data_IF_651952777063
#
_entry.id   IF_651952777063
#
_cell.length_a   1.000
_cell.length_b   1.000
_cell.length_c   1.000
_cell.angle_alpha   90.00
_cell.angle_beta   90.00
_cell.angle_gamma   90.00
#
_symmetry.space_group_name_H-M   'P 1'
#
loop_
_entity.id
_entity.type
_entity.pdbx_description
1 polymer ?
#
# COMPACT_ATOMS: atom_id res chain seq x y z
N UNK A 1 7.23 -13.16 12.93
CA UNK A 1 7.68 -12.95 14.45
C UNK A 1 6.30 -12.55 15.33
N UNK A 2 6.04 -10.99 15.14
CA UNK A 2 4.39 -10.22 15.48
C UNK A 2 3.33 -11.31 15.68
N UNK A 3 3.19 -11.75 14.10
CA UNK A 3 2.02 -12.53 13.69
C UNK A 3 1.85 -13.71 14.65
N UNK A 4 2.67 -14.21 14.96
CA UNK A 4 2.68 -15.89 15.91
C UNK A 4 2.55 -15.32 17.14
N UNK A 5 3.31 -14.09 17.73
CA UNK A 5 3.33 -13.62 19.12
C UNK A 5 1.53 -13.17 19.37
N UNK A 6 0.95 -12.68 18.40
CA UNK A 6 -0.16 -11.89 18.71
C UNK A 6 -1.36 -13.11 18.60
N UNK A 7 -1.04 -14.32 18.41
CA UNK A 7 -1.71 -15.65 18.62
C UNK A 7 -2.39 -15.83 19.72
N UNK A 8 -1.11 -16.23 20.82
CA UNK A 8 -0.96 -16.18 21.97
C UNK A 8 -1.45 -15.50 22.96
N UNK A 9 -0.25 -14.21 22.89
CA UNK A 9 -0.92 -12.29 23.25
C UNK A 9 -1.29 -12.00 22.79
N UNK A 10 -2.83 -11.61 23.08
CA UNK A 10 -3.77 -10.18 22.88
C UNK A 10 -3.13 -9.22 23.10
N UNK A 11 -3.55 -8.04 22.73
CA UNK A 11 -3.96 -6.69 23.18
C UNK A 11 -2.43 -5.64 22.85
N UNK A 12 -2.87 -4.72 22.59
CA UNK A 12 -2.23 -3.20 21.85
C UNK A 12 -1.17 -3.07 22.80
N UNK A 13 -0.48 -3.40 24.45
CA UNK A 13 0.08 -3.46 25.15
C UNK A 13 1.40 -4.17 24.76
N UNK A 14 0.90 -5.66 24.25
CA UNK A 14 1.50 -6.68 23.97
C UNK A 14 2.44 -6.24 22.86
N UNK A 15 1.94 -5.43 21.44
CA UNK A 15 2.70 -5.33 20.68
C UNK A 15 3.23 -3.82 20.73
N UNK A 16 2.99 -2.93 21.63
CA UNK A 16 3.60 -1.78 22.27
C UNK A 16 4.75 -1.95 22.36
N UNK A 17 5.46 -2.88 23.70
CA UNK A 17 6.65 -3.51 24.01
C UNK A 17 7.49 -4.36 23.26
N UNK A 18 6.37 -5.09 22.47
CA UNK A 18 7.52 -5.71 21.77
C UNK A 18 8.08 -5.03 20.33
N UNK A 19 7.45 -4.07 20.25
CA UNK A 19 7.99 -3.11 19.36
C UNK A 19 8.84 -2.54 19.62
N UNK A 20 9.00 -2.25 20.51
CA UNK A 20 10.28 -1.20 21.66
C UNK A 20 11.71 -1.96 21.39
N UNK A 21 11.19 -3.79 22.04
CA UNK A 21 11.99 -4.34 22.21
C UNK A 21 12.80 -4.37 20.94
N UNK A 22 12.04 -4.79 19.65
CA UNK A 22 12.89 -5.34 18.68
C UNK A 22 12.73 -4.30 17.79
N UNK A 23 12.54 -2.74 17.93
CA UNK A 23 13.24 -1.43 17.44
C UNK A 23 14.32 -1.13 18.06
N UNK A 24 14.74 -1.29 19.14
CA UNK A 24 15.83 -0.42 20.00
C UNK A 24 17.34 -1.06 19.32
N UNK A 25 18.54 -0.05 19.04
CA UNK A 25 19.42 -0.31 18.64
C UNK A 25 20.84 -1.12 19.48
N UNK A 26 20.51 -0.86 20.84
CA UNK A 26 21.29 -1.23 21.90
C UNK A 26 21.44 -2.17 22.48
N UNK A 27 21.94 -3.33 22.94
CA UNK A 27 21.66 -4.59 23.68
C UNK A 27 21.37 -3.97 25.38
N UNK A 28 21.88 -2.77 26.01
CA UNK A 28 21.27 -2.41 26.96
C UNK A 28 19.45 -2.12 26.79
N UNK A 29 19.78 -1.37 26.11
CA UNK A 29 18.15 -0.91 25.99
C UNK A 29 17.57 -2.11 25.46
N UNK A 30 17.67 -2.70 25.07
CA UNK A 30 16.97 -4.37 24.27
C UNK A 30 16.53 -4.85 25.75
N UNK A 31 17.58 -5.07 26.67
CA UNK A 31 17.60 -5.65 28.01
C UNK A 31 16.50 -5.02 28.74
N UNK A 32 16.56 -3.69 28.81
CA UNK A 32 15.50 -3.42 29.85
C UNK A 32 13.91 -3.36 29.28
N UNK A 33 14.06 -3.19 27.96
CA UNK A 33 12.90 -3.85 27.36
C UNK A 33 12.39 -5.32 27.66
N UNK A 34 12.94 -5.95 27.77
CA UNK A 34 12.81 -7.53 28.00
C UNK A 34 12.59 -7.47 29.04
N UNK A 35 13.05 -6.73 30.54
CA UNK A 35 12.74 -7.41 31.27
C UNK A 35 11.38 -6.07 31.37
N UNK A 36 11.05 -5.51 31.10
CA UNK A 36 10.03 -4.28 31.01
C UNK A 36 8.35 -5.33 30.40
N UNK A 37 8.82 -6.90 29.55
CA UNK A 37 8.04 -7.48 29.26
C UNK A 37 7.94 -8.48 30.50
N UNK A 38 8.57 -8.67 31.22
CA UNK A 38 8.95 -9.98 31.96
C UNK A 38 8.27 -9.21 33.03
N UNK A 39 8.02 -7.87 33.68
CA UNK A 39 7.62 -7.38 34.87
C UNK A 39 6.07 -7.16 34.62
N UNK A 40 5.87 -7.72 33.19
CA UNK A 40 4.01 -7.46 32.53
C UNK A 40 3.91 -8.72 32.56
N UNK A 41 4.54 -9.73 31.69
CA UNK A 41 3.79 -11.22 31.86
C UNK A 41 5.05 -11.57 31.73
N UNK A 42 5.31 -12.48 32.56
CA UNK A 42 6.20 -13.61 32.57
C UNK A 42 6.11 -14.76 31.26
N UNK A 43 5.19 -15.44 31.08
CA UNK A 43 5.12 -16.00 29.78
C UNK A 43 5.31 -15.52 28.33
N UNK A 44 4.53 -14.40 28.00
CA UNK A 44 5.07 -13.68 27.05
C UNK A 44 7.07 -13.50 26.48
N UNK A 45 7.50 -12.93 28.05
CA UNK A 45 9.10 -12.65 28.08
C UNK A 45 9.39 -14.38 27.61
N UNK A 46 8.84 -15.73 28.40
CA UNK A 46 9.60 -16.58 28.14
C UNK A 46 9.46 -17.13 26.67
N UNK A 47 8.28 -16.80 25.73
CA UNK A 47 8.25 -17.42 24.63
C UNK A 47 8.51 -16.32 23.97
N UNK A 48 9.22 -15.44 24.01
CA UNK A 48 9.89 -14.18 23.27
C UNK A 48 12.00 -14.80 23.36
N UNK A 49 12.27 -15.29 24.42
CA UNK A 49 13.52 -15.74 24.62
C UNK A 49 13.79 -17.31 23.93
N UNK A 50 12.23 -18.18 23.66
CA UNK A 50 12.95 -19.20 22.82
C UNK A 50 13.20 -18.55 21.51
N UNK A 51 12.85 -17.88 20.75
CA UNK A 51 13.31 -17.32 19.91
C UNK A 51 14.66 -16.39 19.74
N UNK A 52 15.62 -16.79 18.62
CA UNK A 52 16.45 -16.34 18.38
C UNK A 52 16.81 -15.04 18.67
N UNK A 53 16.82 -13.79 18.97
CA UNK A 53 16.77 -12.55 19.53
C UNK A 53 17.44 -11.84 17.92
N UNK A 54 18.97 -13.08 17.36
CA UNK A 54 19.10 -12.06 15.65
C UNK A 54 17.93 -12.04 14.82
N UNK A 55 17.05 -13.06 14.89
CA UNK A 55 15.91 -13.24 13.53
C UNK A 55 14.82 -11.99 13.72
N UNK A 56 14.75 -10.92 15.15
CA UNK A 56 13.74 -10.29 15.55
C UNK A 56 14.00 -9.12 15.87
N UNK A 57 14.96 -8.69 16.94
CA UNK A 57 15.31 -7.70 16.99
C UNK A 57 16.23 -6.85 16.59
N UNK A 58 16.64 -5.74 16.51
CA UNK A 58 17.44 -4.79 15.87
C UNK A 58 18.79 -4.96 16.66
N UNK A 59 18.71 -4.87 17.96
CA UNK A 59 20.16 -4.66 19.11
C UNK A 59 20.90 -5.60 18.82
N UNK A 60 20.34 -6.89 18.20
CA UNK A 60 21.08 -8.09 17.74
C UNK A 60 21.97 -8.32 16.25
N UNK A 61 21.17 -7.08 15.50
CA UNK A 61 21.43 -7.07 13.99
C UNK A 61 22.93 -6.74 13.61
N UNK A 62 23.76 -7.10 13.15
CA UNK A 62 24.92 -6.87 12.01
C UNK A 62 25.06 -5.14 11.50
N UNK A 63 25.77 -4.19 12.36
CA UNK A 63 25.78 -2.91 11.78
C UNK A 63 26.22 -2.99 10.07
N UNK A 64 26.61 -4.11 9.57
CA UNK A 64 27.28 -4.31 7.63
C UNK A 64 26.18 -3.93 6.98
N UNK A 65 24.97 -3.98 7.02
CA UNK A 65 24.08 -3.64 6.50
C UNK A 65 23.55 -2.32 5.93
N UNK A 66 23.45 -1.78 7.06
CA UNK A 66 22.84 -0.18 7.74
C UNK A 66 22.04 0.27 6.84
N UNK A 67 20.80 -0.60 7.23
CA UNK A 67 19.15 -0.68 6.92
C UNK A 67 18.25 -0.65 8.19
N UNK A 68 17.42 0.52 7.78
CA UNK A 68 16.42 0.69 8.95
C UNK A 68 14.98 -0.77 8.82
N UNK A 69 15.58 -1.17 8.13
CA UNK A 69 14.48 -2.63 7.37
C UNK A 69 14.11 -3.41 8.76
N UNK A 70 13.16 -3.50 9.79
CA UNK A 70 12.48 -4.60 10.55
C UNK A 70 11.59 -5.33 10.22
N UNK A 71 10.82 -4.90 9.06
CA UNK A 71 9.81 -5.77 8.64
C UNK A 71 10.34 -6.55 7.65
N UNK A 72 9.22 -7.79 7.15
CA UNK A 72 9.21 -8.46 6.09
C UNK A 72 8.91 -7.89 5.06
N UNK A 73 8.47 -6.46 4.95
CA UNK A 73 7.71 -5.22 4.06
C UNK A 73 8.33 -6.18 2.71
N UNK A 74 9.70 -6.09 2.71
CA UNK A 74 10.37 -6.15 1.25
C UNK A 74 9.62 -7.32 0.54
N UNK A 75 9.70 -8.86 1.84
CA UNK A 75 8.69 -9.98 1.07
C UNK A 75 7.37 -10.11 0.80
N UNK A 76 6.63 -8.89 1.86
CA UNK A 76 4.90 -9.14 1.48
C UNK A 76 4.95 -7.64 0.00
N UNK A 77 5.72 -6.97 -0.40
CA UNK A 77 5.90 -5.79 -1.22
C UNK A 77 5.68 -6.84 -2.60
N UNK A 78 7.23 -7.73 -2.05
CA UNK A 78 7.44 -8.36 -3.59
C UNK A 78 5.88 -9.17 -3.95
N UNK A 79 5.78 -10.36 -3.22
CA UNK A 79 4.38 -11.07 -2.99
C UNK A 79 3.48 -10.09 -3.53
N UNK A 80 2.98 -8.87 -3.31
CA UNK A 80 2.15 -8.86 -3.96
C UNK A 80 2.48 -8.07 -5.37
N UNK A 81 3.58 -7.46 -5.51
CA UNK A 81 3.70 -7.43 -7.23
C UNK A 81 3.51 -7.81 -8.02
N UNK A 82 4.25 -9.57 -7.43
CA UNK A 82 3.87 -10.73 -8.48
C UNK A 82 2.66 -11.28 -8.61
N UNK A 83 2.21 -10.81 -7.89
CA UNK A 83 0.55 -11.85 -7.89
C UNK A 83 -0.11 -12.09 -9.10
N UNK A 84 -0.47 -10.96 -9.75
CA UNK A 84 -0.72 -11.21 -11.25
C UNK A 84 0.29 -12.36 -12.37
N UNK A 85 1.42 -12.17 -11.83
CA UNK A 85 2.44 -12.50 -12.49
C UNK A 85 2.68 -14.31 -12.70
N UNK A 86 2.26 -14.55 -11.10
CA UNK A 86 1.92 -16.34 -10.89
C UNK A 86 0.58 -16.69 -11.64
N UNK A 87 0.01 -16.10 -11.93
CA UNK A 87 -1.59 -16.49 -12.64
C UNK A 87 -1.10 -16.81 -14.48
N UNK A 88 0.18 -16.33 -14.19
CA UNK A 88 0.29 -16.05 -16.23
C UNK A 88 1.08 -17.34 -16.23
N UNK A 89 1.05 -17.99 -17.94
CA UNK A 89 2.11 -18.98 -18.50
C UNK A 89 3.48 -18.41 -18.45
N UNK A 90 4.36 -19.38 -18.25
CA UNK A 90 5.86 -19.22 -17.79
C UNK A 90 6.41 -17.94 -18.86
N UNK A 91 6.00 -18.28 -19.98
CA UNK A 91 6.74 -16.91 -20.75
C UNK A 91 6.26 -15.70 -20.45
N UNK A 92 5.01 -15.81 -20.58
CA UNK A 92 4.00 -13.95 -20.02
C UNK A 92 4.36 -14.12 -18.76
N UNK A 93 4.76 -14.65 -18.01
CA UNK A 93 5.39 -14.48 -16.36
C UNK A 93 6.61 -13.75 -16.77
N UNK A 94 7.42 -14.59 -16.68
CA UNK A 94 9.20 -13.77 -17.49
C UNK A 94 8.69 -12.79 -17.53
N UNK A 95 8.17 -12.61 -19.14
CA UNK A 95 7.94 -11.09 -19.56
C UNK A 95 7.15 -10.18 -19.04
N UNK A 96 6.68 -10.69 -18.22
CA UNK A 96 5.74 -9.39 -17.54
C UNK A 96 7.15 -9.23 -16.16
N UNK A 97 7.54 -10.24 -15.54
CA UNK A 97 8.25 -9.79 -14.62
C UNK A 97 9.52 -8.45 -15.22
N UNK A 98 10.58 -9.57 -16.42
CA UNK A 98 10.74 -8.18 -16.99
C UNK A 98 10.74 -6.92 -17.07
N UNK A 99 9.37 -6.87 -17.58
CA UNK A 99 9.09 -5.27 -18.28
C UNK A 99 8.91 -4.43 -16.75
N UNK A 100 8.66 -5.08 -15.91
CA UNK A 100 8.54 -4.59 -14.64
C UNK A 100 9.50 -3.94 -13.88
N UNK A 101 10.41 -5.11 -13.86
CA UNK A 101 12.02 -5.00 -13.09
C UNK A 101 12.63 -3.65 -14.32
N UNK A 102 12.27 -3.20 -15.00
CA UNK A 102 12.28 -1.52 -15.22
C UNK A 102 12.57 -0.66 -14.51
N UNK A 103 13.26 0.14 -14.20
CA UNK A 103 13.78 0.95 -13.29
C UNK A 103 13.66 2.24 -13.56
N UNK A 104 13.65 2.28 -15.08
CA UNK A 104 13.79 3.01 -16.15
C UNK A 104 13.28 4.41 -15.18
N UNK A 105 12.14 4.56 -14.99
CA UNK A 105 11.34 5.72 -14.33
C UNK A 105 11.32 6.04 -13.32
N UNK A 106 11.85 5.43 -12.48
CA UNK A 106 13.08 5.89 -10.90
C UNK A 106 13.98 6.28 -10.96
N UNK A 107 14.81 5.66 -12.29
CA UNK A 107 16.31 6.20 -12.85
C UNK A 107 16.10 7.48 -12.98
N UNK A 108 15.31 7.81 -14.25
CA UNK A 108 14.99 9.20 -15.06
C UNK A 108 14.19 10.55 -13.71
N UNK A 109 13.56 9.55 -12.67
CA UNK A 109 12.81 10.36 -11.61
C UNK A 109 14.12 11.15 -10.61
N UNK A 110 14.79 10.25 -9.86
CA UNK A 110 15.83 10.85 -9.79
C UNK A 110 16.87 11.84 -10.15
N UNK A 111 17.18 11.22 -11.68
CA UNK A 111 17.79 12.40 -12.66
C UNK A 111 17.57 13.85 -12.32
N UNK A 112 15.84 14.24 -11.81
CA UNK A 112 15.17 15.33 -12.20
C UNK A 112 15.17 15.61 -10.72
N UNK A 113 16.04 14.77 -9.43
CA UNK A 113 15.37 15.48 -8.47
C UNK A 113 17.06 16.13 -8.11
N UNK A 114 16.47 17.29 -7.17
CA UNK A 114 17.75 18.12 -7.01
C UNK A 114 18.55 18.10 -5.60
N UNK A 115 18.12 17.03 -4.41
CA UNK A 115 18.78 16.79 -3.60
C UNK A 115 20.03 15.37 -3.50
N UNK A 116 20.72 15.79 -2.63
CA UNK A 116 21.84 14.93 -2.46
C UNK A 116 21.57 13.34 -2.04
N UNK A 117 20.63 13.58 -1.07
CA UNK A 117 20.35 11.96 -0.52
C UNK A 117 18.57 11.77 -0.89
N UNK A 118 18.68 10.20 -1.12
CA UNK A 118 17.09 10.06 -1.35
C UNK A 118 16.23 10.64 -0.81
N UNK A 119 14.75 11.06 -1.11
CA UNK A 119 13.85 12.02 -0.74
C UNK A 119 13.29 11.27 0.86
N UNK A 120 12.81 9.46 0.80
CA UNK A 120 12.72 8.97 1.83
C UNK A 120 14.00 9.04 2.97
N UNK A 121 15.50 9.22 2.81
CA UNK A 121 16.25 9.14 3.44
C UNK A 121 16.39 10.53 4.11
N UNK A 122 15.93 11.64 3.62
CA UNK A 122 15.80 12.60 3.99
C UNK A 122 15.09 13.12 4.28
N UNK A 123 13.47 12.70 4.38
CA UNK A 123 12.17 12.86 5.40
C UNK A 123 12.37 12.41 6.66
N UNK A 124 13.22 11.01 6.65
CA UNK A 124 13.75 10.45 7.65
C UNK A 124 14.55 11.53 8.87
N UNK A 125 15.86 12.02 8.10
CA UNK A 125 16.64 12.79 8.98
C UNK A 125 15.91 14.19 9.33
N UNK A 126 15.04 14.52 8.60
CA UNK A 126 14.24 15.79 8.90
C UNK A 126 13.20 15.44 10.28
N UNK A 127 12.86 14.55 10.51
CA UNK A 127 12.37 13.95 11.59
C UNK A 127 13.13 13.76 12.67
N UNK A 128 14.57 13.34 12.35
CA UNK A 128 15.40 13.30 13.40
C UNK A 128 16.25 14.96 14.00
N UNK A 129 16.54 15.99 12.83
CA UNK A 129 17.02 17.07 13.19
C UNK A 129 15.61 17.47 14.08
N UNK A 130 14.24 17.72 13.51
CA UNK A 130 13.13 17.83 15.18
C UNK A 130 13.52 17.57 16.24
N UNK A 131 13.84 16.62 16.00
CA UNK A 131 14.01 15.41 17.39
C UNK A 131 14.90 15.35 18.20
N UNK A 132 15.94 15.64 17.65
CA UNK A 132 17.08 16.56 17.90
C UNK A 132 17.38 17.70 18.84
N UNK A 133 16.13 18.94 18.97
CA UNK A 133 16.17 19.83 19.83
C UNK A 133 15.44 20.04 21.12
N UNK A 134 15.66 18.18 21.65
CA UNK A 134 15.61 17.79 22.91
C UNK A 134 16.53 17.15 23.23
N UNK A 135 17.55 17.39 22.76
CA UNK A 135 18.75 16.74 22.91
C UNK A 135 19.83 17.45 23.53
N UNK A 136 20.85 17.45 24.98
CA UNK A 136 21.03 18.60 25.32
C UNK A 136 22.90 17.65 24.67
N UNK A 137 23.91 18.48 24.32
CA UNK A 137 25.24 18.26 23.69
C UNK A 137 26.25 19.19 24.67
N UNK A 138 27.35 17.87 25.40
CA UNK A 138 28.29 18.24 26.06
C UNK A 138 29.68 18.15 25.47
N UNK A 139 30.53 18.36 24.72
CA UNK A 139 32.01 18.01 24.17
C UNK A 139 32.80 17.27 24.67
N UNK A 140 33.31 15.81 24.58
CA UNK A 140 34.37 15.69 25.78
C UNK A 140 35.77 15.79 25.18
N UNK A 141 35.77 16.55 23.86
CA UNK A 141 37.55 16.12 23.04
C UNK A 141 36.90 15.84 21.99
N UNK A 142 37.85 15.82 20.63
CA UNK A 142 38.07 14.47 19.29
C UNK A 142 36.99 14.46 18.84
N UNK A 143 36.22 15.46 18.51
CA UNK A 143 34.56 14.82 18.13
C UNK A 143 33.50 13.91 19.08
N UNK A 144 34.27 13.55 20.22
CA UNK A 144 33.78 12.54 20.75
C UNK A 144 32.07 14.17 21.61
N UNK A 145 31.25 13.71 22.00
CA UNK A 145 29.99 14.19 22.55
C UNK A 145 29.07 13.54 23.42
N UNK A 146 29.37 13.92 24.97
CA UNK A 146 28.29 13.01 25.73
C UNK A 146 26.60 13.77 25.60
N UNK A 147 25.80 13.24 25.05
CA UNK A 147 24.51 14.00 24.64
C UNK A 147 23.03 13.30 25.18
N UNK A 148 22.74 14.10 26.61
CA UNK A 148 21.90 13.51 27.08
C UNK A 148 20.54 14.04 26.47
N UNK A 149 19.70 13.40 27.24
CA UNK A 149 18.06 12.98 26.18
C UNK A 149 17.37 12.30 27.32
N UNK A 150 16.36 13.58 28.12
CA UNK A 150 15.69 12.94 29.29
C UNK A 150 16.55 12.31 30.22
N UNK A 151 16.82 11.39 31.07
CA UNK A 151 16.64 10.48 32.02
C UNK A 151 17.99 9.79 31.68
N UNK A 152 18.87 10.19 30.19
CA UNK A 152 19.81 9.01 29.96
C UNK A 152 21.09 9.58 28.81
N UNK A 153 21.77 9.70 29.33
CA UNK A 153 23.06 10.22 28.15
C UNK A 153 23.88 9.04 27.05
N UNK A 154 24.10 8.96 25.99
CA UNK A 154 24.47 8.50 25.31
C UNK A 154 25.76 9.43 24.28
N UNK A 155 26.84 8.38 24.41
CA UNK A 155 28.08 8.90 23.76
C UNK A 155 28.02 8.54 22.12
N UNK A 156 28.31 10.11 21.70
CA UNK A 156 28.49 9.98 20.20
C UNK A 156 30.08 10.39 19.54
N UNK A 157 30.02 9.47 18.05
CA UNK A 157 31.91 9.94 18.11
C UNK A 157 31.34 10.05 16.62
N UNK A 158 31.64 11.20 16.14
CA UNK A 158 31.23 11.57 15.02
C UNK A 158 32.28 11.05 14.11
N UNK A 159 33.92 11.10 14.16
CA UNK A 159 34.72 10.63 13.41
C UNK A 159 34.43 9.26 12.95
N UNK A 160 33.90 7.92 14.14
CA UNK A 160 33.48 6.64 13.84
C UNK A 160 31.90 6.89 13.17
N UNK A 161 31.19 7.63 13.07
CA UNK A 161 29.77 7.98 12.94
C UNK A 161 29.22 6.77 13.83
N UNK A 162 28.97 6.51 15.03
CA UNK A 162 28.49 5.89 15.84
C UNK A 162 28.02 6.44 16.72
N UNK A 163 27.02 5.64 17.82
CA UNK A 163 26.14 6.65 18.95
C UNK A 163 25.67 5.11 19.92
N UNK A 164 25.91 5.29 21.21
CA UNK A 164 25.65 4.28 22.26
C UNK A 164 24.42 4.17 22.06
N UNK A 165 23.53 4.65 21.39
CA UNK A 165 21.98 4.26 21.17
C UNK A 165 22.08 2.95 20.02
N UNK A 166 22.93 3.06 19.33
CA UNK A 166 22.76 2.23 18.58
C UNK A 166 21.99 2.21 16.73
N UNK A 167 21.73 3.67 16.81
CA UNK A 167 20.88 3.68 15.65
C UNK A 167 21.68 4.12 14.57
N UNK A 168 22.90 4.50 14.64
CA UNK A 168 23.30 5.33 14.06
C UNK A 168 24.15 4.03 13.45
N UNK A 169 24.84 3.51 13.24
CA UNK A 169 25.73 2.16 13.21
C UNK A 169 24.47 1.17 12.50
N UNK A 170 23.41 0.96 12.79
CA UNK A 170 22.39 0.34 12.02
C UNK A 170 21.31 1.10 11.18
N UNK A 171 21.65 1.87 11.07
CA UNK A 171 20.59 3.02 10.00
C UNK A 171 21.63 3.16 8.98
N UNK A 172 22.89 3.72 9.48
CA UNK A 172 23.90 4.42 8.42
C UNK A 172 23.39 5.81 8.36
N UNK A 173 23.06 6.37 8.64
CA UNK A 173 22.00 7.75 8.98
C UNK A 173 22.28 8.01 10.35
N UNK A 174 22.29 9.70 10.64
CA UNK A 174 22.64 10.03 12.39
C UNK A 174 21.47 9.12 13.38
N UNK A 175 21.58 9.05 14.05
CA UNK A 175 20.35 9.30 15.00
C UNK A 175 20.20 10.49 15.30
N UNK A 176 18.94 11.04 15.87
CA UNK A 176 18.62 12.15 16.80
C UNK A 176 19.52 12.77 17.81
N UNK A 177 20.44 12.01 18.59
CA UNK A 177 21.95 12.48 19.58
C UNK A 177 22.81 12.57 18.77
N UNK A 178 23.20 11.77 17.19
CA UNK A 178 24.21 12.40 16.52
C UNK A 178 23.82 13.37 15.59
N UNK A 179 22.40 14.00 15.45
CA UNK A 179 22.14 15.09 15.13
C UNK A 179 22.81 16.04 15.63
N UNK A 180 21.97 16.56 16.88
CA UNK A 180 22.59 17.42 17.84
C UNK A 180 23.97 17.46 18.34
N UNK A 181 24.57 16.18 18.04
CA UNK A 181 26.56 16.08 17.92
C UNK A 181 27.05 16.77 16.65
N UNK A 182 26.33 16.72 15.41
CA UNK A 182 26.68 17.10 14.75
C UNK A 182 26.14 18.53 14.49
N UNK A 183 25.05 19.59 14.81
CA UNK A 183 25.29 20.73 15.05
C UNK A 183 25.96 21.52 16.08
N UNK A 184 26.64 20.97 17.21
CA UNK A 184 27.44 20.79 18.18
C UNK A 184 28.92 21.67 17.55
N UNK A 185 29.07 20.93 16.97
CA UNK A 185 30.33 20.89 15.60
C UNK A 185 30.00 21.41 14.34
N UNK A 186 28.68 22.52 14.50
CA UNK A 186 28.77 23.43 13.27
C UNK A 186 29.01 22.73 11.71
N UNK A 187 28.58 21.26 11.82
CA UNK A 187 28.69 20.68 10.31
C UNK A 187 27.09 20.22 9.92
N UNK A 188 27.09 19.74 8.81
CA UNK A 188 25.86 19.31 8.25
C UNK A 188 24.87 18.15 8.24
N UNK A 189 24.40 17.57 8.99
CA UNK A 189 23.40 16.45 9.06
C UNK A 189 23.65 15.42 7.60
N UNK A 190 23.30 15.98 6.31
CA UNK A 190 23.44 15.27 5.26
C UNK A 190 24.67 14.67 4.87
N UNK A 191 25.86 15.16 5.72
CA UNK A 191 27.05 14.77 4.81
C UNK A 191 27.73 13.55 5.63
N UNK A 192 26.71 13.25 6.71
CA UNK A 192 26.93 12.00 7.33
C UNK A 192 26.17 10.88 7.47
N UNK A 193 24.97 11.48 6.18
CA UNK A 193 24.79 9.79 5.80
C UNK A 193 25.41 8.92 5.06
N UNK A 194 25.32 7.41 4.85
CA UNK A 194 25.81 6.52 4.35
C UNK A 194 25.94 6.29 3.23
N UNK A 195 25.28 5.12 2.31
CA UNK A 195 24.96 4.54 1.23
C UNK A 195 23.67 5.21 0.60
N UNK A 196 23.07 6.15 1.07
CA UNK A 196 21.94 6.65 0.94
C UNK A 196 21.93 8.00 -0.52
N UNK A 197 22.95 8.30 -0.68
CA UNK A 197 23.22 9.51 -1.49
C UNK A 197 22.57 9.01 -3.01
N UNK A 198 22.58 10.10 -3.61
CA UNK A 198 22.02 10.26 -5.15
C UNK A 198 22.38 9.48 -6.23
N UNK A 199 23.89 9.61 -6.23
CA UNK A 199 24.79 9.01 -7.00
C UNK A 199 24.74 7.74 -6.34
N UNK A 200 24.83 7.06 -5.50
CA UNK A 200 24.78 5.38 -5.12
C UNK A 200 23.24 4.86 -6.14
N UNK A 201 22.27 6.08 -5.00
CA UNK A 201 20.98 5.32 -6.16
C UNK A 201 21.12 5.32 -7.56
N UNK A 202 21.82 6.16 -8.10
CA UNK A 202 21.60 6.44 -9.80
C UNK A 202 22.70 5.34 -10.03
N UNK A 203 23.85 4.90 -9.49
CA UNK A 203 24.71 3.82 -9.80
C UNK A 203 23.98 2.36 -10.01
N UNK A 204 23.27 2.14 -8.25
CA UNK A 204 22.24 1.01 -8.53
C UNK A 204 21.35 0.79 -9.44
N UNK A 205 20.77 1.70 -9.83
CA UNK A 205 19.64 1.60 -11.17
C UNK A 205 20.20 2.00 -12.71
N UNK A 206 21.30 2.32 -12.94
CA UNK A 206 21.96 2.61 -13.74
C UNK A 206 21.55 1.31 -15.02
N UNK A 207 21.72 0.21 -14.75
CA UNK A 207 21.47 -0.75 -15.33
C UNK A 207 20.51 -1.05 -16.23
N UNK A 208 20.61 -1.00 -17.57
CA UNK A 208 19.46 -1.32 -18.13
C UNK A 208 19.08 -2.61 -18.93
N UNK A 209 18.07 -2.65 -18.60
CA UNK A 209 17.02 -4.16 -19.06
C UNK A 209 16.55 -4.02 -20.21
N UNK A 210 17.55 -4.09 -21.80
CA UNK A 210 17.36 -4.64 -22.75
C UNK A 210 15.83 -4.61 -23.49
N UNK A 211 15.12 -3.90 -24.08
CA UNK A 211 14.07 -4.93 -24.87
C UNK A 211 14.40 -6.43 -25.67
N UNK A 212 13.30 -6.75 -25.69
CA UNK A 212 13.25 -8.38 -26.21
C UNK A 212 13.09 -7.92 -27.38
N UNK A 213 13.12 -8.32 -28.98
CA UNK A 213 12.10 -8.86 -29.90
C UNK A 213 10.77 -9.02 -29.78
N UNK A 214 10.11 -8.92 -30.82
CA UNK A 214 8.72 -10.09 -30.89
C UNK A 214 9.31 -11.71 -31.01
N UNK A 215 8.53 -12.05 -30.93
CA UNK A 215 8.96 -13.81 -30.88
C UNK A 215 9.58 -14.44 -32.44
N UNK A 216 9.01 -13.63 -33.62
CA UNK A 216 9.61 -13.51 -35.03
C UNK A 216 10.77 -13.00 -35.34
N UNK A 217 11.40 -12.46 -34.40
CA UNK A 217 12.86 -11.68 -34.51
C UNK A 217 13.74 -12.53 -33.35
N UNK A 218 13.42 -13.82 -32.84
CA UNK A 218 14.18 -14.40 -32.22
C UNK A 218 15.43 -15.22 -32.57
N UNK A 219 16.39 -15.40 -32.19
CA UNK A 219 17.21 -16.68 -32.78
C UNK A 219 16.81 -17.91 -32.14
N UNK A 220 17.36 -18.36 -33.16
CA UNK A 220 16.78 -20.02 -33.23
C UNK A 220 17.95 -20.50 -32.49
N UNK A 221 18.08 -21.54 -30.98
CA UNK A 221 18.90 -21.97 -30.03
C UNK A 221 19.02 -23.59 -30.47
N UNK A 222 20.05 -24.35 -30.43
CA UNK A 222 19.94 -25.62 -30.52
C UNK A 222 19.55 -26.33 -29.68
N UNK A 223 19.65 -25.65 -28.20
CA UNK A 223 18.80 -26.58 -27.15
C UNK A 223 17.24 -27.24 -27.46
N UNK A 224 16.95 -27.88 -26.75
CA UNK A 224 15.98 -28.57 -26.56
C UNK A 224 14.17 -27.46 -26.35
N UNK A 225 13.41 -28.25 -26.79
CA UNK A 225 12.28 -26.66 -26.53
C UNK A 225 11.77 -27.29 -25.05
N UNK A 226 11.70 -26.54 -24.02
CA UNK A 226 10.99 -26.50 -22.88
C UNK A 226 9.52 -27.19 -22.97
N UNK A 227 9.42 -27.77 -22.72
CA UNK A 227 8.12 -28.80 -22.55
C UNK A 227 6.98 -27.70 -21.38
N UNK A 228 5.71 -27.97 -21.66
CA UNK A 228 5.22 -27.17 -20.93
C UNK A 228 5.15 -27.79 -19.43
N UNK A 229 5.44 -27.79 -18.04
CA UNK A 229 5.19 -28.44 -16.84
C UNK A 229 3.62 -28.85 -17.24
N UNK A 230 4.07 -30.84 -17.26
CA UNK A 230 2.47 -31.16 -16.79
C UNK A 230 1.54 -30.65 -15.55
N UNK A 231 0.23 -29.87 -16.01
CA UNK A 231 -0.19 -29.40 -15.23
C UNK A 231 -1.08 -30.52 -14.18
N UNK A 232 -0.43 -30.66 -13.06
CA UNK A 232 -0.60 -31.11 -11.59
C UNK A 232 -1.91 -30.39 -11.17
N UNK A 233 -3.07 -30.67 -11.08
CA UNK A 233 -4.27 -30.09 -10.34
C UNK A 233 -4.03 -30.38 -8.70
N UNK A 234 -3.79 -29.08 -8.15
CA UNK A 234 -3.69 -29.50 -6.39
C UNK A 234 -5.00 -30.09 -6.00
N UNK A 235 -4.92 -30.57 -4.97
CA UNK A 235 -6.33 -31.19 -4.43
C UNK A 235 -6.94 -29.84 -3.27
N UNK A 236 -8.12 -29.56 -4.21
CA UNK A 236 -8.59 -28.29 -3.86
C UNK A 236 -8.93 -26.63 -4.71
N UNK A 237 -9.48 -26.18 -3.91
CA UNK A 237 -9.54 -24.79 -4.98
C UNK A 237 -8.53 -23.78 -4.74
N UNK A 238 -7.82 -23.34 -5.66
CA UNK A 238 -6.59 -22.73 -5.55
C UNK A 238 -7.05 -21.55 -4.75
N UNK A 239 -6.91 -20.76 -3.70
CA UNK A 239 -7.09 -19.83 -3.01
C UNK A 239 -6.51 -19.13 -3.50
N UNK A 240 -6.95 -17.86 -4.35
CA UNK A 240 -6.57 -16.46 -5.24
C UNK A 240 -6.15 -15.55 -4.09
N UNK A 241 -6.74 -15.65 -2.72
CA UNK A 241 -6.41 -14.01 -2.04
C UNK A 241 -5.94 -15.36 -0.16
N UNK A 242 -5.13 -14.25 0.02
CA UNK A 242 -4.62 -14.53 1.17
C UNK A 242 -5.80 -14.66 2.48
N UNK A 243 -5.65 -15.80 3.50
CA UNK A 243 -6.59 -15.89 4.68
C UNK A 243 -5.98 -14.60 5.00
N UNK A 244 -6.59 -13.53 5.60
CA UNK A 244 -6.81 -12.16 6.51
C UNK A 244 -6.60 -12.44 7.63
N UNK A 245 -5.98 -11.69 8.50
CA UNK A 245 -5.91 -11.79 10.19
C UNK A 245 -7.12 -11.25 10.19
N UNK A 246 -7.65 -11.57 11.71
CA UNK A 246 -8.64 -10.86 12.56
C UNK A 246 -8.80 -9.75 12.21
N UNK A 247 -7.70 -9.03 12.84
CA UNK A 247 -7.21 -7.86 12.86
C UNK A 247 -7.26 -6.86 11.54
N UNK A 248 -7.76 -7.25 10.21
CA UNK A 248 -7.32 -6.69 9.35
C UNK A 248 -8.75 -6.19 8.97
N UNK A 249 -8.60 -4.42 8.50
CA UNK A 249 -10.21 -3.96 8.12
C UNK A 249 -10.44 -4.75 7.09
N UNK A 250 -11.98 -4.94 7.27
CA UNK A 250 -12.25 -5.36 6.43
C UNK A 250 -12.97 -3.95 4.94
N UNK A 251 -12.86 -4.88 3.74
CA UNK A 251 -13.46 -3.26 2.46
C UNK A 251 -14.70 -2.67 3.08
N UNK A 252 -14.88 -1.49 3.52
CA UNK A 252 -15.86 -0.99 3.97
C UNK A 252 -17.18 -0.95 3.32
N UNK A 253 -16.92 -1.15 1.52
CA UNK A 253 -18.18 -1.10 0.92
C UNK A 253 -18.44 -2.63 0.66
N UNK A 254 -17.73 -3.59 1.65
CA UNK A 254 -18.22 -4.80 1.09
C UNK A 254 -18.84 -5.65 2.49
N UNK A 255 -20.40 -5.44 2.40
CA UNK A 255 -21.39 -6.14 3.45
C UNK A 255 -21.01 -7.52 3.76
N UNK A 256 -20.43 -7.92 5.16
CA UNK A 256 -20.49 -9.16 5.68
C UNK A 256 -21.75 -9.98 5.69
N UNK A 257 -21.06 -10.89 5.33
CA UNK A 257 -22.49 -12.26 5.27
C UNK A 257 -22.39 -12.88 6.38
N UNK A 258 -21.43 -13.08 7.81
CA UNK A 258 -21.86 -13.24 8.95
C UNK A 258 -22.74 -12.50 9.70
N UNK A 259 -23.80 -13.23 10.19
CA UNK A 259 -24.84 -12.73 11.10
C UNK A 259 -25.93 -12.79 10.15
N UNK A 260 -26.34 -12.55 8.71
CA UNK A 260 -27.31 -12.53 7.97
C UNK A 260 -27.68 -13.77 7.84
N UNK A 261 -29.36 -13.78 8.27
CA UNK A 261 -30.39 -15.70 8.47
C UNK A 261 -29.86 -16.02 6.73
N UNK A 262 -30.10 -16.94 6.28
CA UNK A 262 -29.91 -17.60 4.58
C UNK A 262 -31.31 -16.98 4.59
N UNK A 263 -31.34 -16.15 3.40
CA UNK A 263 -33.04 -15.96 2.68
C UNK A 263 -32.98 -16.42 1.25
N UNK A 264 -33.93 -17.39 1.22
CA UNK A 264 -34.16 -18.02 -0.33
C UNK A 264 -34.17 -17.16 -1.78
N UNK A 265 -33.17 -17.11 -2.43
CA UNK A 265 -33.68 -16.32 -3.06
C UNK A 265 -35.16 -16.87 -3.83
N UNK A 266 -35.31 -17.67 -3.86
CA UNK A 266 -36.64 -18.29 -4.75
C UNK A 266 -37.83 -17.70 -4.12
N UNK A 267 -38.26 -18.42 -2.44
CA UNK A 267 -39.45 -18.43 -1.92
C UNK A 267 -39.52 -17.19 -1.18
N UNK A 268 -37.95 -16.32 -0.83
CA UNK A 268 -37.88 -15.08 0.44
C UNK A 268 -37.95 -16.35 1.70
N UNK A 269 -38.02 -17.06 1.99
CA UNK A 269 -37.95 -17.78 3.09
C UNK A 269 -36.52 -17.87 3.57
N UNK A 270 -35.97 -17.97 5.16
CA UNK A 270 -35.34 -17.61 5.91
C UNK A 270 -34.89 -19.42 6.15
N UNK A 271 -33.64 -19.30 6.51
CA UNK A 271 -33.35 -20.87 7.01
C UNK A 271 -32.77 -21.77 6.23
N UNK A 272 -32.91 -21.13 4.51
CA UNK A 272 -32.59 -22.08 3.51
C UNK A 272 -31.92 -21.10 2.01
N UNK A 273 -30.85 -22.34 1.27
CA UNK A 273 -30.88 -21.33 0.04
C UNK A 273 -31.15 -21.80 -0.84
N UNK A 274 -31.84 -21.47 -2.46
CA UNK A 274 -32.53 -21.69 -3.20
C UNK A 274 -32.03 -23.35 -3.72
N UNK A 275 -31.01 -23.98 -3.61
CA UNK A 275 -30.71 -25.40 -3.93
C UNK A 275 -31.21 -26.01 -2.67
N UNK A 276 -31.79 -25.61 -1.38
CA UNK A 276 -32.41 -26.48 -1.14
C UNK A 276 -34.09 -26.13 -0.72
N UNK A 277 -34.13 -25.38 -1.35
CA UNK A 277 -35.28 -25.11 -1.91
C UNK A 277 -36.28 -26.14 -2.01
N UNK A 278 -37.56 -26.19 -1.34
CA UNK A 278 -38.75 -27.16 -1.91
C UNK A 278 -39.70 -26.37 -2.92
N UNK A 279 -40.32 -25.59 -2.57
CA UNK A 279 -40.47 -24.98 -3.49
C UNK A 279 -40.54 -24.96 -4.86
N UNK A 280 -41.06 -25.91 -5.92
CA UNK A 280 -40.52 -26.62 -7.73
C UNK A 280 -40.82 -25.26 -8.06
N UNK A 281 -39.91 -25.31 -8.51
CA UNK A 281 -38.96 -24.67 -9.91
C UNK A 281 -40.59 -23.85 -10.92
N UNK A 282 -40.56 -22.46 -10.11
CA UNK A 282 -41.19 -21.94 -11.72
C UNK A 282 -40.34 -22.29 -12.65
N UNK A 283 -41.34 -23.04 -14.31
CA UNK A 283 -40.76 -22.88 -15.05
C UNK A 283 -40.13 -21.31 -15.86
N UNK A 284 -39.30 -20.36 -14.80
CA UNK A 284 -38.56 -19.66 -15.35
C UNK A 284 -37.28 -19.89 -15.04
N UNK A 285 -36.00 -19.92 -15.71
CA UNK A 285 -34.72 -19.73 -15.76
C UNK A 285 -34.63 -18.32 -14.92
N UNK A 286 -33.41 -18.61 -14.12
CA UNK A 286 -32.66 -17.50 -13.57
C UNK A 286 -32.73 -16.20 -14.21
N UNK A 287 -32.44 -16.14 -15.56
CA UNK A 287 -32.05 -14.97 -16.54
C UNK A 287 -33.79 -14.28 -16.41
N UNK A 288 -34.44 -15.02 -17.07
CA UNK A 288 -36.21 -15.01 -17.17
C UNK A 288 -36.73 -13.82 -15.84
N UNK A 289 -36.31 -14.35 -14.66
CA UNK A 289 -36.66 -14.03 -13.23
C UNK A 289 -36.00 -12.77 -13.07
N UNK A 290 -34.79 -12.79 -13.19
CA UNK A 290 -34.09 -11.25 -13.07
C UNK A 290 -34.26 -10.23 -14.16
N UNK A 291 -35.00 -10.35 -15.55
CA UNK A 291 -35.35 -9.53 -16.32
C UNK A 291 -37.07 -9.15 -15.47
N UNK A 292 -37.71 -9.88 -14.98
CA UNK A 292 -38.80 -9.97 -14.48
C UNK A 292 -39.00 -8.72 -13.39
N UNK A 293 -37.68 -8.71 -12.27
CA UNK A 293 -37.73 -8.07 -11.02
C UNK A 293 -37.16 -7.22 -11.73
N UNK A 294 -36.37 -6.78 -12.65
CA UNK A 294 -35.90 -5.41 -13.03
C UNK A 294 -36.78 -4.94 -13.89
N UNK A 295 -37.96 -4.97 -14.54
CA UNK A 295 -39.07 -4.69 -14.93
C UNK A 295 -40.09 -3.82 -14.47
N UNK A 296 -40.10 -4.49 -12.68
CA UNK A 296 -41.16 -4.49 -11.93
C UNK A 296 -40.28 -3.40 -10.97
N UNK A 297 -39.19 -2.88 -11.31
CA UNK A 297 -38.40 -2.00 -10.37
C UNK A 297 -38.23 -0.84 -11.10
N UNK A 298 -39.47 0.46 -10.25
CA UNK A 298 -39.78 1.54 -10.55
C UNK A 298 -39.43 1.79 -12.42
N UNK A 299 -41.03 2.95 -12.60
CA UNK A 299 -41.26 3.11 -14.07
C UNK A 299 -40.17 4.22 -14.32
N UNK A 300 -39.70 4.14 -15.27
CA UNK A 300 -38.53 5.41 -15.91
C UNK A 300 -38.83 6.58 -15.73
N UNK A 301 -39.85 7.17 -15.37
CA UNK A 301 -40.46 8.26 -15.39
C UNK A 301 -40.02 8.65 -14.18
N UNK A 302 -40.01 7.19 -12.80
CA UNK A 302 -39.71 8.04 -11.46
C UNK A 302 -38.12 7.77 -11.09
N UNK A 303 -37.77 7.48 -12.08
CA UNK A 303 -36.08 7.33 -11.46
C UNK A 303 -35.30 8.63 -12.33
N UNK A 304 -36.14 9.20 -13.62
CA UNK A 304 -35.81 10.42 -14.17
C UNK A 304 -36.26 11.63 -12.77
N UNK A 305 -37.40 11.79 -12.23
CA UNK A 305 -37.84 12.61 -11.60
C UNK A 305 -36.71 12.78 -10.32
N UNK A 306 -36.39 11.22 -9.51
CA UNK A 306 -35.08 10.90 -9.28
C UNK A 306 -33.95 12.32 -9.12
N UNK A 307 -33.54 11.54 -10.79
CA UNK A 307 -32.36 12.50 -10.78
C UNK A 307 -31.81 13.59 -11.12
N UNK A 308 -33.13 14.18 -11.33
CA UNK A 308 -33.67 16.02 -12.10
C UNK A 308 -33.68 16.23 -10.34
N UNK A 309 -34.28 16.00 -9.17
CA UNK A 309 -34.06 16.01 -7.85
C UNK A 309 -32.89 16.11 -7.16
N UNK A 310 -32.09 15.47 -8.15
CA UNK A 310 -30.45 15.34 -7.04
C UNK A 310 -30.12 15.97 -8.00
N UNK A 311 -30.18 16.61 -9.18
CA UNK A 311 -29.21 17.91 -9.78
C UNK A 311 -29.55 18.78 -9.48
N UNK A 312 -30.75 18.91 -9.52
CA UNK A 312 -31.33 20.42 -8.72
C UNK A 312 -30.65 20.55 -7.25
N UNK A 313 -30.99 19.74 -6.32
CA UNK A 313 -29.78 19.39 -5.24
C UNK A 313 -28.51 19.84 -5.39
N UNK A 314 -27.58 19.21 -6.04
CA UNK A 314 -26.15 19.95 -6.53
C UNK A 314 -26.50 21.00 -7.31
N UNK A 315 -27.19 21.21 -8.00
CA UNK A 315 -27.26 22.77 -8.55
C UNK A 315 -27.43 24.11 -7.70
N UNK A 316 -28.30 24.04 -6.91
CA UNK A 316 -28.56 24.42 -5.56
C UNK A 316 -27.63 24.68 -4.22
N UNK A 317 -26.78 23.58 -4.76
CA UNK A 317 -25.57 23.76 -3.60
C UNK A 317 -24.85 24.46 -3.55
N UNK A 318 -24.39 24.16 -4.98
CA UNK A 318 -23.12 25.24 -5.75
C UNK A 318 -23.60 26.78 -5.91
N UNK A 319 -24.81 27.04 -6.03
CA UNK A 319 -25.16 27.95 -6.10
C UNK A 319 -25.46 29.12 -4.45
N UNK A 320 -25.18 28.19 -3.74
CA UNK A 320 -25.42 28.47 -2.35
C UNK A 320 -23.90 28.86 -1.67
N UNK A 321 -22.52 28.05 -2.35
CA UNK A 321 -21.24 28.38 -2.08
C UNK A 321 -20.71 29.30 -2.90
N UNK A 322 -21.54 30.45 -3.99
CA UNK A 322 -20.55 31.46 -4.76
C UNK A 322 -20.61 32.68 -3.91
N UNK A 323 -19.84 33.30 -3.44
CA UNK A 323 -19.72 34.28 -3.24
C UNK A 323 -19.89 35.71 -4.13
N UNK A 324 -20.68 36.74 -4.36
CA UNK A 324 -20.25 37.43 -5.77
C UNK A 324 -18.76 38.45 -5.11
N UNK A 325 -17.86 38.77 -6.01
CA UNK A 325 -16.93 39.69 -6.12
C UNK A 325 -16.97 40.61 -7.21
N UNK A 326 -17.09 42.07 -7.14
CA UNK A 326 -17.49 43.01 -7.80
C UNK A 326 -16.92 42.49 -9.31
N UNK A 327 -17.36 42.47 -10.68
CA UNK A 327 -17.07 42.62 -11.59
C UNK A 327 -17.98 41.60 -12.59
N UNK A 328 -19.28 41.72 -12.63
CA UNK A 328 -19.99 41.04 -13.88
C UNK A 328 -21.64 41.56 -14.08
N UNK A 329 -21.49 42.41 -14.70
CA UNK A 329 -22.04 42.92 -15.69
C UNK A 329 -21.96 42.53 -16.93
N UNK A 330 -21.11 41.63 -17.61
CA UNK A 330 -20.86 41.02 -18.82
C UNK A 330 -20.88 39.40 -18.99
N UNK A 331 -20.58 38.82 -18.01
CA UNK A 331 -20.44 37.19 -17.75
C UNK A 331 -21.45 36.85 -17.69
N UNK A 332 -22.67 37.01 -17.10
CA UNK A 332 -23.93 36.30 -17.47
C UNK A 332 -24.31 36.05 -18.97
N UNK A 333 -24.60 36.89 -19.98
CA UNK A 333 -25.21 36.24 -21.23
C UNK A 333 -24.52 35.57 -21.77
N UNK A 334 -23.12 35.41 -21.50
CA UNK A 334 -22.25 34.40 -22.51
C UNK A 334 -22.34 33.41 -21.96
N UNK A 335 -22.56 32.85 -20.63
CA UNK A 335 -22.41 31.13 -19.76
C UNK A 335 -23.86 31.15 -19.74
N UNK A 336 -25.35 32.07 -19.81
CA UNK A 336 -26.26 31.22 -20.65
C UNK A 336 -26.60 30.96 -21.89
N UNK A 337 -25.51 31.35 -23.10
CA UNK A 337 -26.05 30.85 -23.96
C UNK A 337 -25.23 29.65 -24.09
N UNK A 338 -23.87 29.34 -23.58
CA UNK A 338 -22.96 28.08 -23.06
C UNK A 338 -23.95 26.73 -22.81
N UNK A 339 -24.99 27.46 -22.09
CA UNK A 339 -25.95 25.98 -21.25
C UNK A 339 -26.96 26.10 -22.01
N UNK A 340 -27.15 26.63 -22.75
CA UNK A 340 -29.05 26.37 -24.26
C UNK A 340 -27.78 25.54 -25.16
N UNK A 341 -26.77 25.94 -25.59
CA UNK A 341 -25.85 24.89 -26.35
C UNK A 341 -25.90 23.34 -26.21
N UNK A 342 -25.47 23.27 -24.61
CA UNK A 342 -25.35 21.67 -24.03
C UNK A 342 -26.95 21.42 -23.83
N UNK A 343 -27.89 21.80 -23.62
CA UNK A 343 -28.69 21.07 -23.51
C UNK A 343 -29.46 21.03 -24.96
N UNK A 344 -29.08 21.57 -26.20
CA UNK A 344 -29.27 21.22 -27.62
C UNK A 344 -28.50 19.94 -27.79
N UNK A 345 -27.46 19.95 -27.60
CA UNK A 345 -26.56 18.95 -27.76
C UNK A 345 -26.94 17.40 -26.67
N UNK A 346 -27.58 17.49 -26.15
CA UNK A 346 -28.46 16.52 -24.92
C UNK A 346 -29.84 15.81 -25.69
N UNK A 347 -30.52 16.72 -26.46
CA UNK A 347 -31.96 16.28 -27.33
C UNK A 347 -31.23 15.38 -28.49
N UNK A 348 -30.45 16.02 -29.17
CA UNK A 348 -29.97 15.65 -30.16
C UNK A 348 -28.90 13.90 -29.95
N UNK A 349 -28.95 13.94 -29.17
CA UNK A 349 -27.65 12.90 -28.95
C UNK A 349 -28.77 11.86 -28.61
N UNK A 350 -30.56 12.30 -27.36
CA UNK A 350 -31.08 11.27 -26.91
C UNK A 350 -31.86 10.74 -28.51
N UNK A 351 -32.37 11.51 -29.44
CA UNK A 351 -32.89 11.16 -30.72
C UNK A 351 -32.37 10.07 -31.26
N UNK A 352 -30.96 10.09 -31.83
CA UNK A 352 -29.98 9.13 -32.33
C UNK A 352 -29.83 8.15 -31.42
N UNK A 353 -30.01 8.17 -30.22
CA UNK A 353 -29.35 6.57 -29.59
C UNK A 353 -31.30 6.11 -29.56
N UNK A 354 -32.19 6.81 -29.74
CA UNK A 354 -33.71 5.95 -30.12
C UNK A 354 -33.79 5.16 -31.04
N UNK A 355 -33.10 5.86 -32.31
CA UNK A 355 -33.27 5.75 -33.53
C UNK A 355 -32.18 3.72 -33.64
N UNK A 356 -30.92 3.49 -33.04
CA UNK A 356 -30.30 2.61 -33.14
C UNK A 356 -30.69 1.04 -32.28
N UNK A 357 -31.52 0.81 -31.78
CA UNK A 357 -32.41 0.08 -31.41
C UNK A 357 -33.16 -0.81 -32.10
N UNK A 358 -33.53 -0.24 -33.18
CA UNK A 358 -34.45 -0.87 -34.71
C UNK A 358 -33.71 -1.49 -35.06
N UNK A 359 -32.63 -1.74 -35.08
CA UNK A 359 -31.74 -3.24 -36.17
C UNK A 359 -31.77 -4.76 -35.76
N UNK A 360 -32.62 -5.82 -36.33
CA UNK A 360 -32.90 -7.30 -36.10
C UNK A 360 -30.78 -8.01 -35.61
N UNK A 361 -31.02 -8.96 -34.99
CA UNK A 361 -30.47 -9.27 -33.70
C UNK A 361 -29.37 -10.61 -34.68
N UNK A 362 -28.75 -10.33 -35.91
CA UNK A 362 -28.42 -11.54 -37.32
C UNK A 362 -26.78 -11.78 -36.93
N UNK A 363 -25.64 -10.52 -36.15
CA UNK A 363 -24.65 -10.78 -36.56
C UNK A 363 -23.61 -10.48 -35.23
N UNK A 364 -23.88 -11.43 -33.96
CA UNK A 364 -23.09 -11.35 -32.62
C UNK A 364 -22.41 -12.85 -32.76
N UNK A 365 -22.32 -13.68 -33.59
CA UNK A 365 -21.44 -14.65 -33.65
C UNK A 365 -19.96 -14.15 -33.76
N UNK A 366 -18.86 -14.03 -33.10
CA UNK A 366 -17.43 -13.94 -33.52
C UNK A 366 -17.02 -12.68 -32.86
N UNK A 367 -17.00 -12.14 -31.64
CA UNK A 367 -15.67 -12.09 -30.87
C UNK A 367 -15.29 -12.66 -29.69
#
# INVERSE_FOLDING_TARGET
MYENYKKVFRGGEYKKKLWLAASTGSLRSWQRHIEAIKNFDEAAHTWLLQNDPRTWSRAHFSPHTRSDALQNNICESFNSYILRARDLPILSMFEWIRKRLRFHVKYTGMLKYKGAICPNKQDFLEKYKYDSRNCFCTPAGDKLYEVEYFDRSYVVNLNERSCTCGMWDLNGTPCKHGVSAIYANREKPEEYVSHYSKDTYLAVYNHMIHPVPSKEGWETTAYLDIKAPIPRKPAGRPKKKRIRALEETRNPYKVSRSGKQVVCGNCKQVGHNVRGCKTSLTGETPWQRRMRLRNTSIPQEAKFLMLMKLQMKILMSTLRLWRPSVNQSLMLPLQMQQVQEKEEILVVLNHNNLQQEELPDHHKKYL
#
